data_IF_551234460470
#
_entry.id   IF_551234460470
#
_cell.length_a   1.000
_cell.length_b   1.000
_cell.length_c   1.000
_cell.angle_alpha   90.00
_cell.angle_beta   90.00
_cell.angle_gamma   90.00
#
_symmetry.space_group_name_H-M   'P 1'
#
loop_
_entity.id
_entity.type
_entity.pdbx_description
1 polymer ?
#
# COMPACT_ATOMS: atom_id res chain seq x y z
N UNK A 1 -42.33 5.62 25.79
CA UNK A 1 -41.45 5.88 24.87
C UNK A 1 -41.20 4.35 24.62
N UNK A 2 -41.22 3.65 23.77
CA UNK A 2 -40.34 2.39 23.38
C UNK A 2 -38.79 2.42 23.46
N UNK A 3 -38.14 2.44 24.26
CA UNK A 3 -36.77 2.31 24.74
C UNK A 3 -36.07 1.90 23.28
N UNK A 4 -36.50 1.11 22.63
CA UNK A 4 -36.19 0.05 21.16
C UNK A 4 -36.16 1.13 20.21
N UNK A 5 -37.29 1.74 19.92
CA UNK A 5 -37.51 2.30 18.58
C UNK A 5 -36.84 3.90 19.06
N UNK A 6 -36.82 4.37 20.00
CA UNK A 6 -35.77 5.51 20.56
C UNK A 6 -34.05 5.21 19.79
N UNK A 7 -33.85 4.17 20.59
CA UNK A 7 -32.18 3.41 20.70
C UNK A 7 -31.87 3.23 19.10
N UNK A 8 -33.05 2.58 18.23
CA UNK A 8 -32.74 2.40 16.73
C UNK A 8 -32.61 3.53 15.80
N UNK A 9 -33.49 4.29 15.64
CA UNK A 9 -33.46 5.56 14.92
C UNK A 9 -32.19 6.66 15.71
N UNK A 10 -31.49 6.91 16.70
CA UNK A 10 -30.73 7.11 17.44
C UNK A 10 -29.13 6.57 16.41
N UNK A 11 -29.10 5.02 16.97
CA UNK A 11 -28.38 4.39 16.01
C UNK A 11 -28.16 4.75 14.90
N UNK A 12 -29.01 4.51 13.73
CA UNK A 12 -29.37 4.85 12.83
C UNK A 12 -28.61 6.61 12.20
N UNK A 13 -29.31 7.00 12.94
CA UNK A 13 -28.64 8.37 12.58
C UNK A 13 -27.08 8.46 13.00
N UNK A 14 -26.58 8.16 13.82
CA UNK A 14 -24.73 7.87 14.11
C UNK A 14 -24.26 7.19 13.29
N UNK A 15 -24.87 5.99 12.98
CA UNK A 15 -23.84 5.19 11.62
C UNK A 15 -23.75 5.87 10.27
N UNK A 16 -24.92 6.64 10.03
CA UNK A 16 -24.58 7.64 8.81
C UNK A 16 -23.58 8.29 8.87
N UNK A 17 -23.75 9.24 9.75
CA UNK A 17 -22.74 10.31 10.79
C UNK A 17 -21.43 9.46 10.23
N UNK A 18 -21.55 8.02 11.08
CA UNK A 18 -20.01 7.77 11.40
C UNK A 18 -19.65 6.71 9.72
N UNK A 19 -20.07 6.45 8.48
CA UNK A 19 -20.22 6.42 7.63
C UNK A 19 -19.58 7.13 6.81
N UNK A 20 -20.33 8.64 6.97
CA UNK A 20 -20.12 9.93 6.27
C UNK A 20 -18.08 10.41 6.83
N UNK A 21 -18.07 10.26 7.96
CA UNK A 21 -16.74 10.36 8.55
C UNK A 21 -15.54 9.21 7.94
N UNK A 22 -15.85 8.09 8.10
CA UNK A 22 -15.50 7.07 7.68
C UNK A 22 -15.00 7.68 5.91
N UNK A 23 -15.51 7.69 5.00
CA UNK A 23 -16.05 8.21 3.63
C UNK A 23 -14.59 9.39 3.65
N UNK A 24 -15.04 10.55 3.96
CA UNK A 24 -14.04 11.39 4.09
C UNK A 24 -12.43 10.80 4.94
N UNK A 25 -12.26 10.71 5.49
CA UNK A 25 -11.04 9.91 6.09
C UNK A 25 -10.43 8.96 5.44
N UNK A 26 -11.02 8.18 4.24
CA UNK A 26 -10.42 7.13 3.89
C UNK A 26 -10.55 7.50 2.11
N UNK A 27 -11.39 8.54 1.61
CA UNK A 27 -11.61 9.31 0.13
C UNK A 27 -10.01 8.94 -0.48
N UNK A 28 -9.24 9.99 0.69
CA UNK A 28 -7.64 10.20 -0.42
C UNK A 28 -7.35 8.84 -0.61
N UNK A 29 -6.59 7.84 0.65
CA UNK A 29 -6.33 6.14 0.16
C UNK A 29 -6.75 5.53 -0.99
N UNK A 30 -8.39 5.83 -1.32
CA UNK A 30 -9.36 4.82 -1.94
C UNK A 30 -8.93 5.82 -3.39
N UNK A 31 -8.98 7.19 -3.75
CA UNK A 31 -8.91 7.54 -5.15
C UNK A 31 -7.40 7.48 -5.71
N UNK A 32 -6.71 7.76 -4.29
CA UNK A 32 -5.39 8.52 -4.74
C UNK A 32 -4.24 7.62 -3.84
N UNK A 33 -4.51 6.07 -3.61
CA UNK A 33 -3.41 5.32 -3.80
C UNK A 33 -2.04 5.24 -3.98
N UNK A 34 -1.40 5.65 -2.77
CA UNK A 34 0.32 6.03 -3.03
C UNK A 34 1.08 4.93 -3.95
N UNK A 35 1.40 5.38 -5.59
CA UNK A 35 2.24 4.19 -6.27
C UNK A 35 3.75 3.96 -5.55
N UNK A 36 3.71 3.55 -4.31
CA UNK A 36 5.38 3.82 -3.78
C UNK A 36 5.19 2.36 -3.23
N UNK A 37 6.54 2.39 -4.03
CA UNK A 37 6.34 0.68 -4.22
C UNK A 37 7.89 0.19 -3.21
N UNK A 38 8.23 0.93 -1.84
CA UNK A 38 8.96 0.80 -0.69
C UNK A 38 10.78 1.70 -1.26
N UNK A 39 11.69 1.37 -0.40
CA UNK A 39 12.98 2.29 -0.74
C UNK A 39 13.88 1.86 -1.87
N UNK A 40 15.15 2.24 -1.80
CA UNK A 40 15.89 1.71 -2.55
C UNK A 40 16.29 0.30 -3.44
N UNK A 41 15.70 -0.01 -4.20
CA UNK A 41 15.36 -1.13 -5.05
C UNK A 41 16.52 -1.34 -6.37
N UNK A 42 17.59 -1.91 -5.83
CA UNK A 42 18.80 -2.20 -6.21
C UNK A 42 18.44 -3.59 -7.70
N UNK A 43 18.99 -3.08 -8.62
CA UNK A 43 18.68 -3.80 -10.11
C UNK A 43 19.94 -4.17 -10.81
N UNK A 44 19.87 -5.41 -11.29
CA UNK A 44 21.54 -5.58 -12.02
C UNK A 44 20.97 -5.97 -13.52
N UNK A 45 21.55 -5.31 -14.45
CA UNK A 45 21.30 -6.06 -15.54
C UNK A 45 22.09 -6.87 -16.02
N UNK A 46 21.90 -8.57 -16.52
CA UNK A 46 22.57 -8.92 -17.14
C UNK A 46 22.38 -9.44 -18.56
N UNK A 47 23.52 -8.58 -19.34
CA UNK A 47 23.88 -9.12 -20.30
C UNK A 47 23.33 -10.66 -21.00
N UNK A 48 24.04 -11.77 -20.32
CA UNK A 48 24.01 -12.69 -20.66
C UNK A 48 22.33 -13.36 -21.39
N UNK A 49 21.29 -12.82 -20.25
CA UNK A 49 19.98 -13.31 -20.87
C UNK A 49 19.70 -11.85 -21.26
N UNK A 50 19.84 -10.78 -21.00
CA UNK A 50 19.10 -9.15 -21.47
C UNK A 50 17.77 -8.83 -20.72
N UNK A 51 18.31 -9.52 -19.21
CA UNK A 51 17.07 -9.46 -18.37
C UNK A 51 17.51 -8.34 -17.05
N UNK A 52 16.29 -7.88 -16.46
CA UNK A 52 16.76 -6.85 -15.25
C UNK A 52 16.79 -7.79 -13.94
N UNK A 53 17.41 -8.41 -13.46
CA UNK A 53 17.55 -8.90 -11.87
C UNK A 53 17.12 -8.15 -10.62
N UNK A 54 16.59 -8.46 -9.67
CA UNK A 54 16.10 -7.48 -8.67
C UNK A 54 16.68 -8.09 -7.23
N UNK A 55 17.62 -7.61 -6.33
CA UNK A 55 18.41 -8.00 -5.44
C UNK A 55 18.12 -7.07 -4.14
N UNK A 56 18.50 -7.42 -3.01
CA UNK A 56 18.38 -7.27 -1.53
C UNK A 56 19.56 -6.40 -1.34
N UNK A 57 19.96 -5.49 -0.75
CA UNK A 57 21.00 -4.70 -0.34
C UNK A 57 21.85 -5.70 0.60
N UNK A 58 21.06 -6.91 1.66
CA UNK A 58 21.51 -7.90 2.39
C UNK A 58 22.43 -8.78 1.64
N UNK A 59 22.11 -9.34 0.55
CA UNK A 59 22.29 -10.45 0.17
C UNK A 59 23.77 -10.62 -0.09
N UNK A 60 24.57 -11.41 0.06
CA UNK A 60 25.47 -11.57 -0.95
C UNK A 60 26.17 -11.64 -2.36
N UNK A 61 24.89 -10.99 -3.40
CA UNK A 61 24.76 -10.69 -4.50
C UNK A 61 24.80 -9.19 -4.46
N UNK A 62 24.52 -8.73 -3.28
CA UNK A 62 24.98 -7.47 -3.44
C UNK A 62 26.42 -6.71 -3.22
N UNK A 63 27.36 -8.34 -2.30
CA UNK A 63 28.55 -7.77 -2.30
C UNK A 63 29.18 -8.29 -3.38
N UNK A 64 28.79 -8.98 -4.13
CA UNK A 64 29.54 -9.64 -5.49
C UNK A 64 29.33 -7.86 -6.25
N UNK A 65 28.36 -7.29 -6.56
CA UNK A 65 27.72 -6.67 -7.43
C UNK A 65 28.35 -5.34 -6.68
N UNK A 66 28.93 -4.88 -5.75
CA UNK A 66 30.06 -4.15 -4.83
C UNK A 66 31.12 -4.13 -5.27
N UNK A 67 31.33 -5.73 -5.33
CA UNK A 67 33.34 -5.53 -6.18
C UNK A 67 33.67 -5.39 -7.22
N UNK A 68 31.87 -5.55 -8.28
CA UNK A 68 31.99 -5.98 -9.60
C UNK A 68 32.26 -3.99 -10.04
N UNK A 69 31.62 -3.13 -9.29
CA UNK A 69 31.58 -2.10 -9.65
C UNK A 69 33.11 -1.86 -8.72
N UNK A 70 33.79 -1.65 -7.89
CA UNK A 70 34.80 -1.36 -7.17
C UNK A 70 36.14 -1.86 -8.52
N UNK A 71 35.92 -2.70 -8.95
CA UNK A 71 37.15 -3.19 -10.26
C UNK A 71 36.87 -2.72 -11.03
N UNK A 72 35.82 -1.48 -11.71
CA UNK A 72 35.39 -0.96 -12.61
C UNK A 72 34.76 -2.02 -13.57
N UNK A 73 33.86 -3.06 -13.78
CA UNK A 73 33.15 -4.01 -14.97
C UNK A 73 31.78 -3.31 -14.40
N UNK A 74 31.32 -2.35 -13.69
CA UNK A 74 30.31 -2.02 -13.83
C UNK A 74 29.93 -0.85 -13.12
N UNK A 75 29.15 0.10 -14.10
CA UNK A 75 28.88 1.59 -13.68
C UNK A 75 27.10 1.56 -12.76
N UNK A 76 27.31 2.01 -11.97
CA UNK A 76 26.29 2.71 -12.13
C UNK A 76 25.29 3.58 -11.92
N UNK A 77 24.03 3.50 -12.29
CA UNK A 77 22.99 4.55 -12.94
C UNK A 77 21.94 4.87 -11.44
N UNK A 78 22.31 5.99 -10.69
CA UNK A 78 21.08 6.08 -9.63
C UNK A 78 19.58 6.87 -10.42
N UNK A 79 18.55 5.99 -10.85
CA UNK A 79 17.18 6.44 -11.56
C UNK A 79 16.41 6.80 -10.19
N UNK A 80 17.22 8.74 -10.05
CA UNK A 80 16.39 9.26 -9.04
C UNK A 80 15.92 10.27 -9.52
N UNK A 81 14.73 11.00 -9.19
CA UNK A 81 13.60 11.33 -9.28
C UNK A 81 12.34 11.55 -9.76
N UNK A 82 12.16 10.09 -9.05
CA UNK A 82 10.49 9.51 -9.14
C UNK A 82 9.79 9.32 -7.63
N UNK A 83 8.97 10.19 -7.70
CA UNK A 83 7.64 10.47 -6.15
C UNK A 83 7.76 9.35 -5.74
N UNK A 84 7.56 8.26 -6.37
CA UNK A 84 6.88 6.52 -6.01
C UNK A 84 8.16 5.70 -5.61
N UNK A 85 9.31 5.95 -6.22
CA UNK A 85 10.79 4.93 -6.29
C UNK A 85 11.80 5.42 -6.26
N UNK A 86 12.96 4.42 -6.12
CA UNK A 86 14.02 4.96 -6.62
C UNK A 86 14.83 3.58 -6.78
N UNK A 87 15.75 3.46 -7.88
CA UNK A 87 16.33 2.57 -8.45
C UNK A 87 17.84 2.88 -8.73
N UNK A 88 18.42 1.68 -8.03
CA UNK A 88 19.91 1.88 -7.86
C UNK A 88 20.57 0.40 -9.22
N UNK A 89 20.51 1.01 -10.84
CA UNK A 89 20.93 0.13 -11.66
C UNK A 89 22.29 -0.17 -12.09
N UNK A 90 22.74 -1.92 -12.06
CA UNK A 90 23.98 -1.60 -12.48
C UNK A 90 23.91 -2.15 -14.16
N UNK A 91 25.30 -1.37 -14.31
CA UNK A 91 24.73 -2.21 -15.80
C UNK A 91 26.87 -2.04 -16.35
N UNK A 92 27.03 -3.43 -17.00
CA UNK A 92 28.09 -3.43 -17.65
C UNK A 92 28.87 -1.66 -18.04
N UNK A 93 30.23 -1.48 -17.54
CA UNK A 93 30.98 -0.28 -17.79
C UNK A 93 31.36 0.22 -19.20
N UNK A 94 31.03 -0.80 -20.26
CA UNK A 94 31.77 -0.82 -21.55
C UNK A 94 30.68 -0.08 -22.29
N UNK A 95 29.28 -0.05 -21.90
CA UNK A 95 28.22 0.58 -22.86
C UNK A 95 28.27 2.01 -23.03
N UNK A 96 27.83 2.19 -24.22
CA UNK A 96 27.72 3.92 -24.38
C UNK A 96 26.55 4.81 -23.77
N UNK A 97 26.72 5.67 -23.81
CA UNK A 97 25.71 7.10 -22.94
C UNK A 97 24.49 6.50 -23.78
N UNK A 98 24.06 6.45 -24.98
CA UNK A 98 22.84 5.84 -25.62
C UNK A 98 22.19 4.55 -25.09
N UNK A 99 22.79 3.58 -24.87
CA UNK A 99 22.79 2.10 -24.07
C UNK A 99 22.31 2.32 -22.97
N UNK A 100 23.08 3.26 -22.22
CA UNK A 100 22.48 3.55 -20.80
C UNK A 100 21.54 4.09 -20.58
N UNK A 101 21.26 5.27 -21.42
CA UNK A 101 19.71 6.03 -21.48
C UNK A 101 19.08 5.02 -22.14
N UNK A 102 18.72 4.04 -23.19
CA UNK A 102 17.75 2.99 -23.24
C UNK A 102 17.32 2.26 -21.82
N UNK A 103 18.79 2.00 -21.06
CA UNK A 103 18.36 0.74 -20.02
C UNK A 103 17.84 1.73 -18.71
N UNK A 104 17.77 3.15 -18.74
CA UNK A 104 17.21 3.66 -17.97
C UNK A 104 15.60 3.76 -17.78
N UNK A 105 15.73 4.29 -19.50
CA UNK A 105 13.84 4.37 -19.89
C UNK A 105 13.35 2.93 -20.02
N UNK A 106 14.29 1.99 -19.94
CA UNK A 106 13.31 0.49 -20.05
C UNK A 106 12.83 0.43 -18.23
N UNK A 107 13.95 0.37 -17.34
CA UNK A 107 13.81 0.51 -16.09
C UNK A 107 12.46 1.34 -15.78
N UNK A 108 12.62 2.86 -16.21
CA UNK A 108 11.40 3.40 -15.53
C UNK A 108 10.31 2.91 -16.27
N UNK A 109 10.32 2.33 -17.10
CA UNK A 109 8.99 2.03 -17.44
C UNK A 109 8.40 1.05 -17.09
N UNK A 110 9.18 -0.27 -16.63
CA UNK A 110 9.38 -1.45 -15.98
C UNK A 110 8.55 -0.91 -14.40
N UNK A 111 9.63 -0.12 -13.73
CA UNK A 111 8.61 0.81 -12.74
C UNK A 111 7.60 1.43 -12.26
N UNK A 112 7.90 2.16 -13.40
CA UNK A 112 6.05 2.72 -13.52
C UNK A 112 5.03 1.76 -13.47
N UNK A 113 4.64 0.51 -14.07
CA UNK A 113 4.29 -0.60 -14.53
C UNK A 113 4.35 -1.20 -13.09
N UNK A 114 4.74 -1.33 -12.06
CA UNK A 114 4.64 -1.75 -10.62
C UNK A 114 4.25 -0.68 -9.68
N UNK A 115 4.44 0.46 -10.04
CA UNK A 115 3.56 1.57 -8.95
C UNK A 115 2.04 1.63 -9.23
N UNK A 116 1.95 1.53 -10.48
CA UNK A 116 0.45 1.01 -10.53
C UNK A 116 -0.27 -0.02 -10.22
N UNK A 117 0.51 -0.95 -10.20
CA UNK A 117 0.14 -2.04 -10.14
C UNK A 117 -0.14 -2.13 -8.38
N UNK A 118 1.27 -2.09 -7.56
CA UNK A 118 1.28 -1.40 -6.45
C UNK A 118 0.10 -0.30 -5.72
N UNK A 119 -0.21 0.29 -6.17
CA UNK A 119 -0.97 1.54 -5.97
C UNK A 119 -2.59 0.95 -6.15
N UNK A 120 -2.73 -0.13 -7.25
CA UNK A 120 -3.98 -0.66 -7.46
C UNK A 120 -4.51 -1.92 -6.18
N UNK A 121 -3.20 -2.52 -5.95
CA UNK A 121 -3.43 -3.14 -4.69
C UNK A 121 -3.43 -2.41 -3.13
N UNK A 122 -2.80 -1.42 -2.84
CA UNK A 122 -3.09 -0.35 -1.61
C UNK A 122 -4.32 -0.22 -1.80
N UNK A 123 -4.96 0.29 -3.01
CA UNK A 123 -6.59 0.59 -3.23
C UNK A 123 -7.30 -0.32 -2.59
N UNK A 124 -7.23 -1.55 -3.10
CA UNK A 124 -7.83 -3.09 -2.78
C UNK A 124 -7.66 -3.25 -1.03
N UNK A 125 -6.83 -3.07 -0.29
CA UNK A 125 -6.55 -3.13 0.93
C UNK A 125 -7.13 -1.41 1.64
N UNK A 126 -7.29 -0.92 0.95
CA UNK A 126 -7.82 0.72 2.17
C UNK A 126 -8.91 0.65 1.50
N UNK A 127 -10.14 -0.03 0.60
CA UNK A 127 -11.88 -0.50 0.53
C UNK A 127 -11.78 -1.68 1.23
N UNK A 128 -10.84 -2.54 1.84
CA UNK A 128 -11.07 -3.68 2.57
C UNK A 128 -11.69 -2.92 4.26
N UNK A 129 -10.43 -2.04 4.45
CA UNK A 129 -10.18 -1.71 5.74
C UNK A 129 -11.20 -0.22 6.00
N UNK A 130 -11.51 0.39 4.84
CA UNK A 130 -12.87 1.14 5.21
C UNK A 130 -14.13 0.14 5.19
N UNK A 131 -14.38 -0.77 4.25
CA UNK A 131 -15.86 -1.33 4.79
C UNK A 131 -15.20 -2.16 6.12
N UNK A 132 -14.59 -2.74 6.35
CA UNK A 132 -14.22 -3.34 8.07
C UNK A 132 -14.59 -2.42 9.22
N UNK A 133 -13.92 -0.90 9.01
CA UNK A 133 -14.15 -0.03 10.31
C UNK A 133 -15.72 0.52 10.11
N UNK A 134 -15.98 0.92 8.86
CA UNK A 134 -17.37 1.49 8.57
C UNK A 134 -18.47 0.32 8.69
N UNK A 135 -18.70 -0.45 9.03
CA UNK A 135 -19.53 -1.73 9.37
C UNK A 135 -18.79 -2.55 10.35
N UNK A 136 -18.03 -2.91 11.06
CA UNK A 136 -18.09 -3.44 12.33
C UNK A 136 -17.71 -2.57 13.86
N UNK A 137 -17.60 -1.28 12.95
CA UNK A 137 -17.86 -0.62 14.68
C UNK A 137 -19.51 0.19 14.76
N UNK A 138 -20.15 0.75 14.16
CA UNK A 138 -21.49 0.32 14.17
C UNK A 138 -22.49 -0.67 14.60
N UNK A 139 -21.97 -2.16 14.15
CA UNK A 139 -22.55 -2.89 14.32
C UNK A 139 -22.06 -3.68 15.64
N UNK A 140 -21.23 -3.66 16.57
CA UNK A 140 -20.25 -3.83 17.86
C UNK A 140 -21.40 -2.76 18.03
N UNK A 141 -21.51 -1.63 18.29
CA UNK A 141 -22.20 -0.64 19.11
C UNK A 141 -24.31 -0.92 19.35
N UNK A 142 -24.27 -1.44 18.09
CA UNK A 142 -25.67 -1.84 17.90
C UNK A 142 -25.76 -3.37 18.71
N UNK A 143 -24.91 -3.67 18.58
CA UNK A 143 -25.12 -5.30 19.72
C UNK A 143 -24.37 -4.70 21.22
N UNK A 144 -24.22 -4.13 21.48
CA UNK A 144 -23.76 -3.82 22.42
C UNK A 144 -25.11 -2.99 23.41
N UNK A 145 -25.45 -1.98 22.68
CA UNK A 145 -27.05 -1.51 23.04
C UNK A 145 -28.33 -2.15 23.11
N UNK A 146 -28.14 -3.50 22.36
CA UNK A 146 -29.31 -4.51 22.31
C UNK A 146 -28.83 -5.58 23.80
N UNK A 147 -27.70 -5.72 23.99
CA UNK A 147 -27.12 -6.79 25.13
C UNK A 147 -27.35 -5.61 26.81
N UNK A 148 -26.99 -4.44 26.72
CA UNK A 148 -27.28 -3.41 27.68
C UNK A 148 -29.42 -3.34 27.66
N UNK A 149 -30.05 -3.38 26.90
CA UNK A 149 -31.40 -3.22 26.49
C UNK A 149 -31.92 -4.86 27.56
N UNK A 150 -30.96 -5.59 26.71
CA UNK A 150 -31.59 -7.04 27.26
C UNK A 150 -31.57 -7.12 28.65
N UNK A 151 -30.50 -6.60 29.55
CA UNK A 151 -30.09 -6.74 30.75
C UNK A 151 -30.46 -6.04 31.37
N UNK A 152 -31.24 -4.84 31.25
CA UNK A 152 -31.95 -3.71 31.61
C UNK A 152 -33.67 -4.63 32.28
N UNK A 153 -34.00 -5.01 30.72
CA UNK A 153 -34.85 -5.39 30.60
C UNK A 153 -35.40 -6.75 31.73
N UNK A 154 -34.50 -7.54 31.75
CA UNK A 154 -34.59 -8.86 32.36
C UNK A 154 -34.61 -8.69 34.12
N UNK A 155 -33.82 -7.67 34.47
CA UNK A 155 -34.29 -7.73 35.86
C UNK A 155 -35.47 -6.79 36.34
N UNK A 156 -36.34 -6.17 35.11
CA UNK A 156 -38.33 -5.97 35.78
C UNK A 156 -38.41 -7.31 35.73
N UNK A 157 -38.18 -8.42 36.65
CA UNK A 157 -39.37 -9.55 37.01
C UNK A 157 -41.03 -8.50 37.40
N UNK A 158 -41.86 -9.08 36.88
CA UNK A 158 -43.24 -8.93 37.17
C UNK A 158 -43.43 -9.09 38.72
N UNK A 159 -43.13 -7.91 39.41
CA UNK A 159 -43.84 -8.19 40.79
C UNK A 159 -45.03 -7.20 40.59
#
# INVERSE_FOLDING_TARGET
MNWRGGFFRLWVALTVVWLVVVGIFTYDQILYPSGYIGGMAHYFFNPGNNQYEIYNADTPRANELASWKASGTLSLIAIANQPDWTADLYIPSHQSDAELQVHAERMDAIMSAKSIDAAAGRRKASIKDAIGIGVLVPLSLLLAGLGLGWVLSGFRSRA
#
